data_IF_335147985397
#
_entry.id   IF_335147985397
#
_cell.length_a   1.000
_cell.length_b   1.000
_cell.length_c   1.000
_cell.angle_alpha   90.00
_cell.angle_beta   90.00
_cell.angle_gamma   90.00
#
_symmetry.space_group_name_H-M   'P 1'
#
loop_
_entity.id
_entity.type
_entity.pdbx_description
1 polymer ?
#
# COMPACT_ATOMS: atom_id res chain seq x y z
N UNK A 1 -44.42 -13.27 1.91
CA UNK A 1 -43.78 -13.15 0.64
C UNK A 1 -43.11 -12.03 0.21
N UNK A 2 -41.81 -11.86 0.64
CA UNK A 2 -41.25 -10.65 0.55
C UNK A 2 -39.78 -11.27 -0.14
N UNK A 3 -39.20 -11.08 -1.57
CA UNK A 3 -37.54 -11.85 -1.82
C UNK A 3 -36.76 -11.12 -1.21
N UNK A 4 -35.90 -11.14 -0.50
CA UNK A 4 -34.95 -11.03 -0.21
C UNK A 4 -33.95 -11.20 -1.58
N UNK A 5 -33.64 -9.50 -1.98
CA UNK A 5 -32.50 -9.84 -2.78
C UNK A 5 -31.14 -9.93 -2.16
N UNK A 6 -31.16 -10.96 -2.62
CA UNK A 6 -29.56 -11.31 -1.96
C UNK A 6 -28.35 -10.94 -2.43
N UNK A 7 -27.82 -9.37 -2.18
CA UNK A 7 -26.79 -9.04 -2.79
C UNK A 7 -25.37 -10.24 -3.06
N UNK A 8 -25.32 -10.71 -4.31
CA UNK A 8 -24.37 -12.31 -4.38
C UNK A 8 -23.03 -10.93 -4.60
N UNK A 9 -22.76 -11.30 -3.68
CA UNK A 9 -20.98 -10.65 -3.52
C UNK A 9 -20.77 -12.09 -4.01
N UNK A 10 -19.74 -12.11 -5.00
CA UNK A 10 -19.10 -13.16 -5.93
C UNK A 10 -18.02 -13.80 -4.85
N UNK A 11 -18.26 -14.60 -3.64
CA UNK A 11 -17.95 -15.44 -3.09
C UNK A 11 -16.88 -16.48 -3.61
N UNK A 12 -16.03 -16.21 -4.11
CA UNK A 12 -14.84 -17.68 -4.79
C UNK A 12 -15.06 -18.58 -3.75
N UNK A 13 -16.15 -19.38 -3.93
CA UNK A 13 -15.02 -20.91 -3.07
C UNK A 13 -14.06 -21.55 -3.02
N UNK A 14 -12.85 -21.28 -2.49
CA UNK A 14 -12.05 -21.55 -2.20
C UNK A 14 -11.57 -23.11 -1.81
N UNK A 15 -12.37 -23.56 -1.46
CA UNK A 15 -12.13 -25.01 -0.60
C UNK A 15 -12.45 -26.17 -1.55
N UNK A 16 -13.51 -26.44 -2.49
CA UNK A 16 -13.73 -27.37 -3.32
C UNK A 16 -13.96 -26.83 -4.71
N UNK A 17 -13.06 -28.02 -5.51
CA UNK A 17 -13.38 -27.43 -6.94
C UNK A 17 -11.73 -27.43 -7.68
N UNK A 18 -11.43 -26.84 -8.61
CA UNK A 18 -10.30 -26.80 -10.07
C UNK A 18 -9.21 -26.02 -9.35
N UNK A 19 -8.62 -25.54 -8.41
CA UNK A 19 -7.32 -24.69 -7.40
C UNK A 19 -7.33 -23.57 -8.90
N UNK A 20 -6.14 -24.05 -9.67
CA UNK A 20 -6.34 -23.34 -10.87
C UNK A 20 -7.31 -22.44 -11.53
N UNK A 21 -7.80 -22.64 -12.01
CA UNK A 21 -9.01 -21.82 -12.28
C UNK A 21 -9.83 -20.84 -11.14
N UNK A 22 -9.71 -21.15 -9.91
CA UNK A 22 -9.87 -20.36 -8.92
C UNK A 22 -8.98 -19.12 -8.63
N UNK A 23 -7.30 -19.90 -8.53
CA UNK A 23 -6.11 -18.95 -8.60
C UNK A 23 -6.53 -18.04 -9.46
N UNK A 24 -6.44 -17.96 -11.02
CA UNK A 24 -6.72 -17.58 -11.98
C UNK A 24 -7.95 -16.24 -11.85
N UNK A 25 -9.17 -16.41 -11.94
CA UNK A 25 -10.24 -15.57 -10.85
C UNK A 25 -9.90 -14.66 -10.01
N UNK A 26 -9.26 -15.11 -8.92
CA UNK A 26 -9.02 -14.42 -7.79
C UNK A 26 -7.69 -13.61 -8.42
N UNK A 27 -6.39 -14.06 -9.07
CA UNK A 27 -5.64 -13.37 -9.69
C UNK A 27 -5.64 -12.03 -10.38
N UNK A 28 -6.53 -12.22 -11.62
CA UNK A 28 -7.00 -11.05 -12.22
C UNK A 28 -7.69 -9.57 -11.95
N UNK A 29 -8.39 -9.73 -10.80
CA UNK A 29 -8.44 -8.26 -10.33
C UNK A 29 -7.55 -7.64 -9.37
N UNK A 30 -6.56 -8.52 -8.80
CA UNK A 30 -5.32 -8.00 -8.46
C UNK A 30 -4.43 -7.42 -9.76
N UNK A 31 -4.26 -8.14 -10.23
CA UNK A 31 -3.56 -7.56 -11.67
C UNK A 31 -3.63 -6.56 -12.11
N UNK A 32 -5.34 -6.86 -12.41
CA UNK A 32 -5.55 -4.95 -12.64
C UNK A 32 -5.74 -4.13 -12.11
N UNK A 33 -6.05 -4.16 -10.53
CA UNK A 33 -5.98 -3.51 -9.70
C UNK A 33 -4.33 -2.94 -9.67
N UNK A 34 -3.02 -3.58 -10.17
CA UNK A 34 -1.42 -3.19 -9.49
C UNK A 34 -1.57 -2.61 -10.73
N UNK A 35 -1.46 -3.12 -12.03
CA UNK A 35 -1.85 -1.93 -13.42
C UNK A 35 -2.53 -0.81 -13.67
N UNK A 36 -3.57 -0.91 -12.95
CA UNK A 36 -3.96 0.32 -12.56
C UNK A 36 -3.28 1.63 -11.91
N UNK A 37 -2.85 0.79 -10.30
CA UNK A 37 -1.99 1.42 -9.43
C UNK A 37 -0.91 2.04 -9.97
N UNK A 38 0.04 1.33 -11.16
CA UNK A 38 1.24 1.73 -11.73
C UNK A 38 0.68 2.37 -12.56
N UNK A 39 -0.18 2.51 -13.42
CA UNK A 39 -1.11 3.45 -14.38
C UNK A 39 -1.14 5.15 -13.62
N UNK A 40 -1.86 5.18 -12.65
CA UNK A 40 -1.52 6.38 -11.63
C UNK A 40 0.02 6.69 -11.42
N UNK A 41 0.57 6.22 -10.84
CA UNK A 41 2.25 6.57 -10.57
C UNK A 41 2.55 7.04 -12.22
N UNK A 42 2.82 6.18 -13.07
CA UNK A 42 2.72 7.10 -14.53
C UNK A 42 2.76 8.19 -14.92
N UNK A 43 1.48 7.83 -14.78
CA UNK A 43 0.64 9.64 -14.85
C UNK A 43 0.92 11.32 -13.78
N UNK A 44 1.13 10.52 -12.66
CA UNK A 44 1.65 11.61 -11.69
C UNK A 44 3.10 11.93 -12.13
N UNK A 45 3.61 11.00 -12.57
CA UNK A 45 5.02 11.25 -12.75
C UNK A 45 5.39 12.32 -14.35
N UNK A 46 4.15 11.83 -15.38
CA UNK A 46 4.41 12.54 -17.04
C UNK A 46 3.62 14.14 -16.36
N UNK A 47 2.67 14.31 -15.22
CA UNK A 47 2.23 16.18 -15.51
C UNK A 47 3.13 16.66 -14.39
N UNK A 48 3.65 16.18 -13.52
CA UNK A 48 4.78 16.65 -12.57
C UNK A 48 5.87 17.24 -14.02
N UNK A 49 6.47 16.22 -14.91
CA UNK A 49 7.35 16.55 -15.65
C UNK A 49 7.31 17.29 -16.73
N UNK A 50 5.77 17.80 -16.98
CA UNK A 50 5.22 18.15 -18.32
C UNK A 50 4.94 19.70 -17.44
N UNK A 51 4.18 19.79 -16.30
CA UNK A 51 3.94 21.07 -15.97
C UNK A 51 4.82 21.82 -14.71
N UNK A 52 5.65 20.80 -14.23
CA UNK A 52 6.25 21.42 -13.07
C UNK A 52 7.90 21.69 -13.64
N UNK A 53 8.54 22.63 -12.66
CA UNK A 53 9.95 22.32 -13.02
C UNK A 53 11.04 21.32 -12.88
N UNK A 54 12.36 21.04 -13.86
CA UNK A 54 12.84 19.80 -13.65
C UNK A 54 13.03 19.42 -12.24
N UNK A 55 13.75 21.09 -11.48
CA UNK A 55 13.54 20.23 -9.88
C UNK A 55 12.74 19.42 -9.14
N UNK A 56 11.55 20.12 -9.25
CA UNK A 56 10.32 19.39 -9.15
C UNK A 56 10.14 17.90 -9.56
N UNK A 57 10.38 17.39 -10.36
CA UNK A 57 10.81 16.16 -11.03
C UNK A 57 12.20 15.05 -10.13
N UNK A 58 13.07 15.92 -9.92
CA UNK A 58 13.67 15.37 -9.47
C UNK A 58 13.53 15.40 -8.04
N UNK A 59 12.82 15.91 -7.31
CA UNK A 59 12.51 15.70 -5.89
C UNK A 59 11.46 14.84 -6.19
N UNK A 60 10.32 14.80 -6.51
CA UNK A 60 9.68 13.34 -6.71
C UNK A 60 10.44 12.05 -7.34
N UNK A 61 11.19 12.05 -7.71
CA UNK A 61 12.46 11.19 -8.10
C UNK A 61 12.97 10.73 -6.96
N UNK A 62 13.74 11.66 -6.13
CA UNK A 62 14.59 11.11 -5.13
C UNK A 62 14.06 10.59 -3.74
N UNK A 63 12.83 11.21 -3.89
CA UNK A 63 11.52 10.60 -3.13
C UNK A 63 10.97 9.22 -3.33
N UNK A 64 11.56 8.79 -4.59
CA UNK A 64 10.96 7.51 -4.96
C UNK A 64 11.66 6.03 -4.35
N UNK A 65 12.77 6.27 -4.16
CA UNK A 65 12.92 4.93 -3.43
C UNK A 65 12.74 4.66 -1.77
N UNK A 66 12.58 6.04 -1.12
CA UNK A 66 11.94 5.99 0.06
C UNK A 66 10.62 5.46 0.20
N UNK A 67 10.05 5.94 -0.61
CA UNK A 67 8.19 5.66 -0.55
C UNK A 67 8.28 4.14 -0.88
N UNK A 68 8.82 4.27 -1.89
CA UNK A 68 9.08 2.60 -2.26
C UNK A 68 9.39 1.23 -1.24
N UNK A 69 10.53 1.59 -0.90
CA UNK A 69 10.74 0.78 0.35
C UNK A 69 9.88 0.87 1.89
N UNK A 70 9.42 2.07 2.35
CA UNK A 70 8.34 2.16 3.11
C UNK A 70 7.05 1.41 2.05
N UNK A 71 6.61 1.02 1.16
CA UNK A 71 5.24 0.66 0.30
C UNK A 71 5.34 -0.75 0.02
N UNK A 72 7.11 -1.18 -0.18
CA UNK A 72 7.33 -2.93 -0.10
C UNK A 72 6.79 -3.32 1.55
N UNK A 73 7.74 -2.76 2.76
CA UNK A 73 7.46 -3.22 4.02
C UNK A 73 6.05 -3.29 4.42
N UNK A 74 5.66 -2.39 4.32
CA UNK A 74 3.97 -2.63 4.52
C UNK A 74 3.21 -3.73 3.89
N UNK A 75 3.59 -3.80 2.56
CA UNK A 75 3.01 -4.89 1.47
C UNK A 75 3.45 -6.08 1.86
N UNK A 76 4.85 -6.23 2.30
CA UNK A 76 5.01 -7.50 3.59
C UNK A 76 4.56 -7.86 4.64
N UNK A 77 3.99 -6.97 5.72
CA UNK A 77 3.36 -6.72 6.61
C UNK A 77 2.13 -7.47 6.25
N UNK A 78 1.52 -7.03 4.97
CA UNK A 78 -0.19 -7.23 4.78
C UNK A 78 -0.25 -8.46 4.09
N UNK A 79 0.48 -8.54 3.57
CA UNK A 79 0.69 -10.42 2.75
C UNK A 79 0.75 -11.56 3.79
N UNK A 80 1.91 -11.06 5.12
CA UNK A 80 1.86 -12.06 6.31
C UNK A 80 0.45 -12.11 7.27
N UNK A 81 0.23 -10.99 7.45
CA UNK A 81 -1.28 -10.72 8.04
C UNK A 81 -2.49 -11.42 7.53
N UNK A 82 -2.55 -11.46 5.73
CA UNK A 82 -3.69 -12.33 4.80
C UNK A 82 -3.15 -13.67 5.14
N UNK A 83 -1.60 -14.27 5.52
CA UNK A 83 -1.82 -15.77 5.55
C UNK A 83 -2.14 -15.79 6.74
N UNK A 84 -2.30 -15.41 7.61
CA UNK A 84 -2.36 -15.79 9.32
C UNK A 84 -4.20 -15.87 9.37
N UNK A 85 -4.57 -14.66 8.46
CA UNK A 85 -5.84 -14.70 8.63
C UNK A 85 -6.65 -15.99 7.84
N UNK A 86 -6.18 -16.53 6.33
CA UNK A 86 -6.37 -17.59 5.83
C UNK A 86 -5.95 -18.47 6.54
N UNK A 87 -5.09 -18.79 7.10
CA UNK A 87 -4.66 -20.38 8.10
C UNK A 87 -5.95 -20.49 9.05
N UNK A 88 -6.57 -19.28 9.77
CA UNK A 88 -7.62 -19.51 10.82
C UNK A 88 -8.77 -20.15 10.15
N UNK A 89 -8.98 -19.11 8.50
CA UNK A 89 -10.10 -18.87 8.06
C UNK A 89 -10.22 -21.15 7.49
N UNK A 90 -8.98 -21.47 7.17
CA UNK A 90 -8.59 -22.74 6.85
C UNK A 90 -9.35 -23.91 8.15
N UNK A 91 -8.78 -23.56 9.11
CA UNK A 91 -9.36 -24.12 10.50
C UNK A 91 -10.96 -23.85 10.96
N UNK A 92 -11.49 -23.12 10.46
CA UNK A 92 -12.79 -22.06 10.81
C UNK A 92 -12.98 -21.91 12.36
N UNK A 93 -11.71 -21.19 12.51
CA UNK A 93 -11.35 -20.56 13.78
C UNK A 93 -11.86 -19.30 13.83
N UNK A 94 -13.04 -19.05 14.33
CA UNK A 94 -13.78 -18.02 14.55
C UNK A 94 -13.07 -16.22 15.18
N UNK A 95 -12.62 -17.38 16.54
CA UNK A 95 -11.37 -16.68 17.43
C UNK A 95 -10.24 -15.91 16.92
N UNK A 96 -9.91 -17.24 16.22
CA UNK A 96 -8.38 -16.65 15.76
C UNK A 96 -8.75 -15.58 14.79
N UNK A 97 -9.73 -15.75 13.95
CA UNK A 97 -10.13 -14.76 12.63
C UNK A 97 -10.26 -13.36 13.61
N UNK A 98 -10.82 -13.26 14.06
CA UNK A 98 -11.09 -12.09 15.36
C UNK A 98 -9.95 -11.43 15.39
N UNK A 99 -9.35 -12.20 16.45
CA UNK A 99 -7.86 -11.85 17.10
C UNK A 99 -6.80 -11.37 15.56
N UNK A 100 -6.56 -12.50 14.67
CA UNK A 100 -6.08 -11.81 13.53
C UNK A 100 -6.18 -10.63 13.31
N UNK A 101 -7.39 -10.23 12.81
CA UNK A 101 -7.91 -8.79 11.90
C UNK A 101 -7.93 -7.63 12.87
N UNK A 102 -8.32 -7.95 14.39
CA UNK A 102 -7.98 -6.92 15.61
C UNK A 102 -6.39 -6.56 15.09
N UNK A 103 -5.76 -7.61 15.45
CA UNK A 103 -3.86 -7.41 15.81
C UNK A 103 -3.84 -6.52 14.36
N UNK A 104 -3.79 -7.34 13.03
CA UNK A 104 -3.83 -6.60 11.90
C UNK A 104 -4.45 -4.99 12.00
N UNK A 105 -5.34 -4.65 12.49
CA UNK A 105 -5.71 -3.23 12.64
C UNK A 105 -4.44 -2.56 13.45
N UNK A 106 -4.37 -3.16 14.50
CA UNK A 106 -3.71 -2.21 16.08
C UNK A 106 -2.02 -1.86 14.88
N UNK A 107 -1.55 -2.54 14.07
CA UNK A 107 -0.13 -3.36 13.92
C UNK A 107 -0.48 -1.62 12.61
N UNK A 108 -1.28 -1.82 12.18
CA UNK A 108 -1.73 -1.17 11.03
C UNK A 108 -1.70 0.31 11.25
N UNK A 109 -2.94 0.97 12.23
CA UNK A 109 -2.82 2.08 13.13
C UNK A 109 -1.60 2.76 14.11
N UNK A 110 -0.63 1.73 14.44
CA UNK A 110 0.49 1.72 14.87
C UNK A 110 1.18 2.57 13.78
N UNK A 111 1.57 1.46 13.15
CA UNK A 111 2.82 2.02 12.06
C UNK A 111 2.68 3.38 11.30
N UNK A 112 1.21 3.37 10.70
CA UNK A 112 0.89 4.83 9.75
C UNK A 112 0.87 5.36 11.22
N UNK A 113 1.22 5.60 12.01
CA UNK A 113 0.93 7.14 13.31
C UNK A 113 2.87 6.91 13.41
N UNK A 114 3.52 5.88 13.65
CA UNK A 114 5.04 5.80 13.66
C UNK A 114 5.88 6.41 12.41
N UNK A 115 4.87 5.93 10.94
CA UNK A 115 5.87 6.45 10.24
C UNK A 115 5.16 8.29 9.69
N UNK A 116 4.17 8.62 10.33
CA UNK A 116 3.94 9.73 10.14
C UNK A 116 4.89 10.57 10.70
N UNK A 117 5.02 10.48 12.08
CA UNK A 117 6.15 11.21 12.59
C UNK A 117 7.46 10.78 12.59
N UNK A 118 7.85 9.81 11.95
CA UNK A 118 9.47 9.42 11.46
C UNK A 118 9.23 10.49 10.18
N UNK A 119 8.01 10.49 9.54
CA UNK A 119 8.43 10.99 8.02
C UNK A 119 8.44 12.33 8.12
N UNK A 120 7.84 13.42 9.28
CA UNK A 120 7.74 14.39 9.52
C UNK A 120 9.24 15.12 10.02
N UNK A 121 10.18 14.31 10.95
CA UNK A 121 11.16 14.17 11.77
C UNK A 121 12.22 14.26 10.99
N UNK A 122 12.36 13.31 10.10
CA UNK A 122 13.67 12.32 9.72
C UNK A 122 13.51 12.47 7.97
N UNK A 123 12.61 13.47 7.28
CA UNK A 123 12.51 13.88 6.29
C UNK A 123 13.77 14.26 5.82
N UNK A 124 14.24 15.18 5.76
CA UNK A 124 15.53 16.06 5.58
C UNK A 124 16.55 14.69 5.91
N UNK A 125 16.99 14.37 7.05
CA UNK A 125 18.13 13.56 7.06
C UNK A 125 18.17 12.27 6.26
N UNK A 126 17.54 11.76 5.66
CA UNK A 126 17.06 10.83 5.17
C UNK A 126 17.80 11.26 3.99
N UNK A 127 16.89 12.13 3.29
CA UNK A 127 17.34 12.88 1.85
C UNK A 127 18.42 13.19 1.83
N UNK A 128 19.28 14.07 2.94
CA UNK A 128 20.65 14.02 2.86
C UNK A 128 21.76 13.07 2.54
N UNK A 129 21.28 12.06 3.39
CA UNK A 129 21.92 10.44 3.39
C UNK A 129 21.71 10.03 2.10
N UNK A 130 21.25 9.93 1.04
CA UNK A 130 20.71 9.63 0.21
C UNK A 130 21.23 10.70 -1.25
N UNK A 131 21.89 11.49 -0.48
CA UNK A 131 22.67 12.37 -1.72
C UNK A 131 21.50 13.07 -2.62
N UNK A 132 20.87 13.89 -2.11
CA UNK A 132 20.19 14.24 -2.97
C UNK A 132 20.27 15.69 -2.81
N UNK A 133 20.64 16.41 -4.12
CA UNK A 133 21.21 17.65 -4.24
C UNK A 133 20.64 18.79 -3.32
N UNK A 134 21.12 19.70 -3.12
CA UNK A 134 20.60 20.84 -2.40
C UNK A 134 19.93 21.82 -3.03
N UNK A 135 19.60 21.81 -4.30
CA UNK A 135 18.79 22.43 -4.89
C UNK A 135 17.41 22.32 -4.72
N UNK A 136 17.09 20.81 -4.39
CA UNK A 136 16.08 20.35 -4.85
C UNK A 136 15.85 19.80 -3.36
N UNK A 137 16.54 19.55 -1.89
CA UNK A 137 16.30 18.98 -0.74
C UNK A 137 15.18 19.53 -0.31
N UNK A 138 14.88 20.94 0.04
CA UNK A 138 14.04 21.50 0.04
C UNK A 138 12.08 21.36 -0.30
N UNK A 139 12.36 20.96 -2.05
CA UNK A 139 10.86 20.18 -2.27
C UNK A 139 10.82 19.11 -2.24
N UNK A 140 11.91 18.50 -1.92
CA UNK A 140 12.12 16.93 -1.37
C UNK A 140 11.45 16.77 -0.36
N UNK A 141 11.85 17.23 0.47
CA UNK A 141 11.27 17.35 2.30
C UNK A 141 10.28 17.79 2.45
N UNK A 142 9.73 18.93 1.47
CA UNK A 142 8.16 18.85 1.18
C UNK A 142 7.08 18.12 0.91
N UNK A 143 7.56 17.42 0.09
CA UNK A 143 7.16 16.44 -0.50
C UNK A 143 6.52 15.27 -0.13
N UNK A 144 7.80 14.56 0.63
CA UNK A 144 7.77 13.59 1.83
C UNK A 144 7.06 14.16 3.00
N UNK A 145 6.81 14.99 3.37
CA UNK A 145 6.36 15.34 4.48
C UNK A 145 4.43 15.18 4.36
N UNK A 146 4.31 15.84 3.05
CA UNK A 146 2.99 16.06 2.27
C UNK A 146 2.36 14.41 2.02
N UNK A 147 3.46 13.33 1.49
CA UNK A 147 3.23 12.35 1.33
C UNK A 147 3.08 11.41 2.67
N UNK A 148 3.46 11.45 3.85
CA UNK A 148 3.62 11.41 4.98
C UNK A 148 2.00 11.48 5.70
N UNK A 149 1.67 12.44 5.43
CA UNK A 149 0.30 12.75 6.06
C UNK A 149 -0.95 12.34 5.43
N UNK A 150 -0.18 11.67 4.34
CA UNK A 150 -1.69 10.71 3.57
C UNK A 150 -1.21 9.42 3.81
N UNK A 151 -0.35 8.91 4.88
CA UNK A 151 -0.45 7.60 5.10
C UNK A 151 -1.47 6.85 6.43
N UNK A 152 -2.01 7.64 7.75
CA UNK A 152 -2.52 6.86 8.51
C UNK A 152 -3.86 6.70 7.93
#
# INVERSE_FOLDING_TARGET
>A
MGQEKTNSTVRIDMLHGGIFRKLLLFALPLIASGILQQSFNSVDVAVVGQFASSQALAAVGSNGLVISLIINLFIGISIGANVVIAHYIGRQDEKGIKNAISTTAIIAVTSGIFLLITGLLIAKPILEALDTPEDVIDLAVLYLRIYSLGMP
#
